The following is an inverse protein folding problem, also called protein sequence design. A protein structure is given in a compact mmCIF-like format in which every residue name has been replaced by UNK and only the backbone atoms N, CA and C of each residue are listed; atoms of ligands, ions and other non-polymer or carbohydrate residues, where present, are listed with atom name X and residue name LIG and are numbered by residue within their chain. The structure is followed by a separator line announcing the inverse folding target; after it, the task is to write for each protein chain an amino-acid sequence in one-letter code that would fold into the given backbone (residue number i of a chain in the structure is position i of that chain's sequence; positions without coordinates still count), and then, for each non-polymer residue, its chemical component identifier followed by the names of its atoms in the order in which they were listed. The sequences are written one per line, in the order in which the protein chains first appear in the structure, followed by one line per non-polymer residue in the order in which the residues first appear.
data_IF_781376239503
#
_entry.id   IF_781376239503
#
_cell.length_a   1.000
_cell.length_b   1.000
_cell.length_c   1.000
_cell.angle_alpha   90.00
_cell.angle_beta   90.00
_cell.angle_gamma   90.00
#
_symmetry.space_group_name_H-M   'P 1'
#
loop_
_entity.id
_entity.type
_entity.pdbx_description
1 polymer ?
#
# COMPACT_ATOMS: atom_id res chain seq x y z
N UNK A 1 54.79 4.09 -40.64
CA UNK A 1 54.61 4.49 -39.59
C UNK A 1 52.75 5.21 -39.42
N UNK A 2 51.83 4.59 -38.50
CA UNK A 2 50.58 5.19 -38.97
C UNK A 2 50.27 4.99 -37.50
N UNK A 3 49.80 5.96 -36.71
CA UNK A 3 49.73 5.72 -35.13
C UNK A 3 48.14 6.89 -34.62
N UNK A 4 47.68 5.94 -34.61
CA UNK A 4 46.28 7.01 -33.38
C UNK A 4 45.18 7.52 -34.67
N UNK A 5 44.43 6.12 -35.07
CA UNK A 5 42.44 6.52 -35.45
C UNK A 5 41.70 5.91 -34.54
N UNK A 6 42.25 5.24 -33.26
CA UNK A 6 41.37 4.67 -32.25
C UNK A 6 40.97 5.07 -31.06
N UNK A 7 40.45 6.67 -30.61
CA UNK A 7 40.59 6.89 -29.36
C UNK A 7 39.62 8.01 -29.25
N UNK A 8 38.56 8.13 -30.15
CA UNK A 8 37.51 9.52 -30.39
C UNK A 8 36.32 8.88 -30.78
N UNK A 9 35.53 7.67 -30.14
CA UNK A 9 34.88 7.26 -30.64
C UNK A 9 34.02 6.78 -29.50
N UNK A 10 34.23 6.95 -27.83
CA UNK A 10 33.86 6.61 -26.28
C UNK A 10 33.36 7.50 -25.55
N UNK A 11 33.05 8.83 -26.56
CA UNK A 11 32.91 9.92 -25.57
C UNK A 11 31.46 10.95 -25.96
N UNK A 12 30.30 9.95 -26.88
CA UNK A 12 29.00 9.90 -27.16
C UNK A 12 28.10 9.44 -26.42
N UNK A 13 27.98 9.15 -25.58
CA UNK A 13 26.79 8.18 -24.81
C UNK A 13 26.11 8.76 -23.26
N UNK A 14 26.67 9.65 -23.22
CA UNK A 14 26.56 10.29 -21.58
C UNK A 14 26.37 11.83 -21.54
N UNK A 15 24.72 11.94 -22.85
CA UNK A 15 24.73 13.05 -23.13
C UNK A 15 22.95 13.07 -23.11
N UNK A 16 22.38 12.60 -22.11
CA UNK A 16 20.98 12.99 -22.04
C UNK A 16 20.80 12.08 -20.00
N UNK A 17 19.83 13.26 -19.02
CA UNK A 17 19.19 14.12 -19.37
C UNK A 17 19.40 15.03 -18.04
N UNK A 18 19.05 16.28 -18.46
CA UNK A 18 19.30 17.18 -17.26
C UNK A 18 17.89 17.28 -16.97
N UNK A 19 17.61 16.79 -15.58
CA UNK A 19 16.40 16.95 -14.94
C UNK A 19 15.67 18.57 -14.47
N UNK A 20 14.92 18.87 -15.75
CA UNK A 20 14.01 19.78 -15.44
C UNK A 20 13.48 19.97 -14.18
N UNK A 21 14.19 20.26 -12.79
CA UNK A 21 13.15 20.85 -11.80
C UNK A 21 11.71 21.67 -12.08
N UNK A 22 10.79 21.53 -12.86
CA UNK A 22 10.20 22.48 -12.81
C UNK A 22 8.88 21.68 -11.91
N UNK A 23 9.31 22.74 -10.63
CA UNK A 23 7.90 23.02 -9.57
C UNK A 23 6.36 23.35 -10.46
N UNK A 24 5.74 22.40 -11.45
CA UNK A 24 4.56 22.09 -11.26
C UNK A 24 3.82 21.70 -10.22
N UNK A 25 3.31 22.56 -9.70
CA UNK A 25 2.43 22.65 -8.64
C UNK A 25 1.27 21.50 -9.06
N UNK A 26 1.70 20.29 -9.03
CA UNK A 26 0.39 19.05 -8.92
C UNK A 26 -0.52 19.46 -8.15
N UNK A 27 -1.83 18.99 -8.94
CA UNK A 27 -2.83 19.13 -7.97
C UNK A 27 -2.90 18.10 -7.08
N UNK A 28 -3.75 18.16 -6.15
CA UNK A 28 -4.15 17.31 -4.94
C UNK A 28 -4.27 15.73 -5.85
N UNK A 29 -5.37 16.07 -6.39
CA UNK A 29 -5.88 14.88 -7.45
C UNK A 29 -4.51 13.69 -7.87
N UNK A 30 -3.27 14.48 -8.59
CA UNK A 30 -2.38 14.22 -9.52
C UNK A 30 -1.53 13.49 -8.52
N UNK A 31 -1.47 14.26 -7.12
CA UNK A 31 -0.50 13.73 -6.04
C UNK A 31 -1.35 12.23 -5.61
N UNK A 32 -2.27 12.13 -5.25
CA UNK A 32 -2.88 10.97 -5.10
C UNK A 32 -2.84 9.25 -5.75
N UNK A 33 -2.81 10.08 -7.29
CA UNK A 33 -3.02 9.30 -8.26
C UNK A 33 -1.90 8.65 -8.64
N UNK A 34 -0.74 9.67 -8.07
CA UNK A 34 0.71 9.11 -7.97
C UNK A 34 1.27 7.98 -7.50
N UNK A 35 0.71 8.37 -5.83
CA UNK A 35 0.68 7.24 -4.82
C UNK A 35 0.16 6.23 -4.64
N UNK A 36 -0.92 5.94 -5.49
CA UNK A 36 -1.91 4.75 -5.52
C UNK A 36 -0.82 3.79 -6.89
N UNK A 37 -0.26 4.90 -7.91
CA UNK A 37 0.56 3.85 -9.08
C UNK A 37 1.66 3.39 -8.48
N UNK A 38 2.46 4.48 -7.55
CA UNK A 38 4.07 4.10 -6.88
C UNK A 38 3.71 3.03 -5.77
N UNK A 39 2.54 2.69 -5.11
CA UNK A 39 2.25 1.71 -4.77
C UNK A 39 2.04 0.21 -4.95
N UNK A 40 1.14 0.29 -6.22
CA UNK A 40 0.73 -0.86 -6.95
C UNK A 40 2.41 -1.16 -7.71
N UNK A 41 3.37 -0.72 -8.26
CA UNK A 41 4.61 -0.76 -8.47
C UNK A 41 5.55 -1.56 -7.72
N UNK A 42 5.63 -0.70 -6.14
CA UNK A 42 5.86 -1.16 -4.84
C UNK A 42 5.64 -2.69 -4.50
N UNK A 43 4.35 -3.14 -4.85
CA UNK A 43 3.70 -4.31 -4.74
C UNK A 43 3.91 -5.32 -5.72
N UNK A 44 3.88 -5.05 -6.81
CA UNK A 44 4.84 -5.72 -7.88
C UNK A 44 6.38 -6.25 -7.95
N UNK A 45 7.06 -4.97 -7.36
CA UNK A 45 8.31 -5.43 -7.06
C UNK A 45 8.59 -6.72 -6.03
N UNK A 46 8.00 -6.05 -4.45
CA UNK A 46 7.72 -7.53 -3.46
C UNK A 46 7.59 -8.27 -3.83
N UNK A 47 6.52 -8.75 -4.67
CA UNK A 47 5.79 -9.68 -5.23
C UNK A 47 6.82 -10.77 -6.36
N UNK A 48 7.70 -9.87 -6.45
CA UNK A 48 8.80 -10.78 -7.70
C UNK A 48 10.25 -10.72 -6.83
N UNK A 49 10.26 -10.32 -5.34
CA UNK A 49 11.52 -10.64 -4.95
C UNK A 49 11.78 -12.04 -4.68
N UNK A 50 12.88 -12.46 -4.44
CA UNK A 50 13.21 -13.72 -3.98
C UNK A 50 14.71 -13.11 -3.05
N UNK A 51 14.07 -12.61 -1.43
CA UNK A 51 15.47 -12.12 -1.06
C UNK A 51 15.87 -13.41 0.07
N UNK A 52 16.72 -13.23 0.56
CA UNK A 52 17.67 -14.15 1.80
C UNK A 52 16.45 -13.43 2.81
N UNK A 53 16.51 -14.58 3.55
CA UNK A 53 15.32 -14.45 5.08
C UNK A 53 15.93 -13.25 5.72
N UNK A 54 17.44 -12.58 5.86
CA UNK A 54 18.21 -11.64 6.49
C UNK A 54 17.85 -10.40 5.88
N UNK A 55 17.94 -10.16 4.17
CA UNK A 55 17.71 -9.04 3.42
C UNK A 55 16.42 -8.85 3.57
N UNK A 56 15.46 -9.94 3.63
CA UNK A 56 13.89 -10.03 3.63
C UNK A 56 13.58 -8.87 4.67
N UNK A 57 14.46 -9.62 6.25
CA UNK A 57 13.64 -8.52 7.31
C UNK A 57 13.80 -6.85 6.81
N UNK A 58 15.24 -6.79 6.97
CA UNK A 58 15.88 -5.00 6.28
C UNK A 58 14.96 -4.83 5.48
N UNK A 59 14.40 -5.16 4.62
CA UNK A 59 13.60 -5.04 3.33
C UNK A 59 12.01 -4.39 3.82
N UNK A 60 11.45 -5.27 4.83
CA UNK A 60 10.18 -5.09 5.40
C UNK A 60 10.28 -3.43 6.40
N UNK A 61 11.57 -3.47 7.23
CA UNK A 61 11.37 -2.49 8.31
C UNK A 61 11.53 -1.32 7.52
N UNK A 62 12.63 -1.45 6.15
CA UNK A 62 12.31 -0.01 5.28
C UNK A 62 10.97 0.29 5.05
N UNK A 63 10.29 -0.57 4.55
CA UNK A 63 8.90 -0.43 3.67
C UNK A 63 8.11 0.12 5.09
N UNK A 64 8.04 -0.44 5.96
CA UNK A 64 7.36 -0.02 7.30
C UNK A 64 7.72 1.54 7.77
N UNK A 65 8.91 1.70 7.84
CA UNK A 65 9.88 3.52 7.84
C UNK A 65 8.86 3.84 6.70
N UNK A 66 8.77 3.85 5.46
CA UNK A 66 8.70 4.70 4.62
C UNK A 66 7.31 5.12 4.83
N UNK A 67 6.42 3.95 5.28
CA UNK A 67 4.90 4.38 5.18
C UNK A 67 4.33 4.92 6.11
N UNK A 68 5.33 4.99 7.58
CA UNK A 68 5.15 6.06 8.55
C UNK A 68 5.52 7.19 8.31
N UNK A 69 6.79 7.21 7.90
CA UNK A 69 7.05 8.98 7.04
C UNK A 69 6.08 9.36 6.34
N UNK A 70 5.81 8.93 5.61
CA UNK A 70 4.50 9.15 4.32
C UNK A 70 3.09 9.41 5.13
N UNK A 71 3.21 8.84 6.13
CA UNK A 71 1.47 8.98 6.87
C UNK A 71 1.77 10.13 7.84
N UNK A 72 2.97 10.10 8.36
CA UNK A 72 3.31 12.07 9.08
C UNK A 72 3.13 12.79 8.00
N UNK A 73 4.19 12.76 6.97
CA UNK A 73 4.17 14.03 5.80
C UNK A 73 2.29 14.33 5.60
N UNK A 74 2.17 13.41 4.81
CA UNK A 74 0.27 13.51 4.16
C UNK A 74 -0.28 12.53 4.24
N UNK A 75 -1.41 12.19 5.17
CA UNK A 75 -2.34 10.98 5.72
C UNK A 75 -2.96 10.83 4.31
N UNK A 76 -3.52 11.88 3.31
CA UNK A 76 -4.18 11.41 2.47
C UNK A 76 -3.28 10.66 1.53
N UNK A 77 -1.85 11.06 1.02
CA UNK A 77 -1.35 10.57 -0.04
C UNK A 77 -0.79 8.70 0.87
N UNK A 78 -0.74 8.82 1.97
CA UNK A 78 -0.49 7.56 3.00
C UNK A 78 -1.39 6.51 2.48
N UNK A 79 -2.97 7.60 2.56
CA UNK A 79 -4.01 6.31 2.44
C UNK A 79 -4.33 6.17 0.81
N UNK A 80 -3.58 6.95 -0.20
CA UNK A 80 -3.90 6.91 -1.68
C UNK A 80 -2.81 5.16 -1.90
N UNK A 81 -1.54 5.28 -1.02
CA UNK A 81 -0.52 4.28 -1.08
C UNK A 81 -0.82 3.04 -0.53
N UNK A 82 -1.71 3.46 0.91
CA UNK A 82 -2.37 1.75 1.32
C UNK A 82 -3.75 1.05 0.55
N UNK A 83 -4.22 2.15 -0.36
CA UNK A 83 -5.35 1.66 -1.19
C UNK A 83 -4.64 0.97 -2.16
N UNK A 84 -3.25 1.74 -2.83
CA UNK A 84 -3.07 0.84 -4.35
C UNK A 84 -2.03 -0.63 -3.35
N UNK A 85 -1.47 -0.18 -2.78
CA UNK A 85 -1.00 -1.96 -1.84
C UNK A 85 -2.10 -2.85 -1.71
N UNK A 86 -3.19 -2.53 -1.31
CA UNK A 86 -4.34 -3.55 -1.22
C UNK A 86 -4.68 -4.10 -2.36
N UNK A 87 -5.27 -3.11 -3.28
CA UNK A 87 -5.54 -3.38 -4.50
C UNK A 87 -4.85 -3.87 -5.27
N UNK A 88 -3.33 -3.96 -5.43
CA UNK A 88 -2.40 -4.95 -5.73
C UNK A 88 -2.41 -6.32 -5.28
N UNK A 89 -2.62 -6.27 -3.74
CA UNK A 89 -2.13 -7.65 -3.13
C UNK A 89 -3.16 -8.37 -3.23
N UNK A 90 -4.23 -7.74 -2.95
CA UNK A 90 -5.70 -8.71 -4.04
C UNK A 90 -5.42 -9.29 -4.94
N UNK A 91 -5.31 -8.61 -5.74
CA UNK A 91 -5.60 -9.20 -7.03
C UNK A 91 -4.01 -9.68 -7.45
N UNK A 92 -3.24 -9.84 -7.07
CA UNK A 92 -1.66 -10.80 -6.69
C UNK A 92 -2.58 -12.49 -5.96
N UNK A 93 -2.96 -11.90 -4.81
CA UNK A 93 -3.72 -13.42 -4.02
C UNK A 93 -4.71 -13.82 -4.66
N UNK A 94 -5.38 -13.46 -5.68
CA UNK A 94 -6.45 -14.05 -7.08
C UNK A 94 -5.97 -14.81 -8.08
N UNK A 95 -4.76 -14.36 -8.44
CA UNK A 95 -4.09 -15.06 -9.55
C UNK A 95 -2.67 -15.81 -8.65
N UNK A 96 -2.36 -15.62 -7.57
CA UNK A 96 -1.23 -16.74 -7.08
C UNK A 96 -1.71 -17.92 -6.82
N UNK A 97 -1.21 -19.10 -7.15
CA UNK A 97 -2.04 -20.44 -7.32
C UNK A 97 -0.64 -21.19 -6.46
N UNK A 98 -0.17 -22.02 -6.20
CA UNK A 98 0.51 -23.28 -5.87
C UNK A 98 1.82 -23.16 -6.54
N UNK A 99 2.31 -22.62 -7.66
CA UNK A 99 3.23 -22.36 -8.58
C UNK A 99 4.31 -21.00 -7.72
N UNK A 100 3.39 -19.97 -6.91
CA UNK A 100 3.60 -18.65 -6.13
C UNK A 100 4.41 -19.31 -5.17
N UNK A 101 5.97 -19.15 -5.19
CA UNK A 101 6.86 -19.51 -3.83
C UNK A 101 7.06 -18.12 -3.09
N UNK A 102 6.63 -17.81 -1.93
CA UNK A 102 6.66 -16.57 -1.21
C UNK A 102 7.45 -17.29 0.38
N UNK A 103 8.07 -16.38 0.42
CA UNK A 103 8.75 -16.60 1.69
C UNK A 103 7.62 -16.54 3.52
N UNK A 104 7.63 -17.39 4.20
CA UNK A 104 6.80 -16.89 5.50
C UNK A 104 6.76 -15.50 6.15
N UNK A 105 8.30 -14.65 5.64
CA UNK A 105 7.87 -13.47 6.23
C UNK A 105 7.08 -12.38 5.10
N UNK A 106 6.89 -12.67 3.60
CA UNK A 106 6.28 -12.06 2.75
C UNK A 106 4.78 -12.46 3.36
N UNK A 107 4.34 -13.85 3.46
CA UNK A 107 3.29 -14.12 4.29
C UNK A 107 2.81 -13.26 4.97
N UNK A 108 3.37 -12.89 5.81
CA UNK A 108 3.07 -12.16 7.20
C UNK A 108 2.76 -10.86 6.90
N UNK A 109 4.03 -10.20 6.09
CA UNK A 109 3.66 -9.00 5.46
C UNK A 109 2.38 -8.71 4.46
N UNK A 110 2.18 -9.44 3.46
CA UNK A 110 0.90 -9.71 2.80
C UNK A 110 -0.06 -9.65 3.43
N UNK A 111 0.13 -10.13 4.60
CA UNK A 111 -1.02 -10.49 5.18
C UNK A 111 -1.66 -8.90 5.93
N UNK A 112 -0.78 -7.99 6.09
CA UNK A 112 -0.78 -6.63 6.93
C UNK A 112 -2.09 -5.67 5.76
N UNK A 113 -1.64 -6.19 3.91
CA UNK A 113 -2.38 -5.72 3.21
C UNK A 113 -3.48 -5.92 2.80
N UNK A 114 -3.98 -7.15 2.90
CA UNK A 114 -5.50 -7.52 3.27
C UNK A 114 -6.06 -7.45 4.51
N UNK A 115 -6.12 -7.48 5.58
CA UNK A 115 -6.37 -7.71 6.64
C UNK A 115 -6.42 -6.16 8.01
N UNK A 116 -5.28 -5.71 7.74
CA UNK A 116 -5.02 -4.45 8.63
C UNK A 116 -4.84 -3.42 7.98
N UNK A 117 -5.66 -3.22 6.59
CA UNK A 117 -6.46 -1.74 5.85
C UNK A 117 -8.36 -1.34 6.31
N UNK A 118 -9.01 -2.69 7.33
CA UNK A 118 -9.99 -2.52 7.37
C UNK A 118 -10.46 -1.36 8.35
N UNK A 119 -9.52 -1.32 9.08
CA UNK A 119 -9.90 0.06 9.69
C UNK A 119 -9.48 1.70 8.69
N UNK A 120 -9.53 1.20 7.64
CA UNK A 120 -9.36 2.61 6.67
C UNK A 120 -10.69 1.87 5.68
N UNK A 121 -12.09 1.10 5.94
CA UNK A 121 -13.11 1.05 5.84
C UNK A 121 -13.12 2.86 5.59
N UNK A 122 -13.89 2.99 4.67
CA UNK A 122 -15.12 4.10 5.29
C UNK A 122 -15.78 3.99 6.46
N UNK A 123 -15.66 4.61 7.53
CA UNK A 123 -16.65 4.54 8.14
C UNK A 123 -17.95 5.31 7.30
N UNK A 124 -18.68 4.44 6.59
CA UNK A 124 -20.06 5.01 6.24
C UNK A 124 -20.82 4.61 7.48
N UNK A 125 -21.09 5.62 8.57
CA UNK A 125 -21.39 5.59 9.42
C UNK A 125 -22.85 5.14 8.90
N UNK A 126 -23.38 4.09 9.91
CA UNK A 126 -24.54 3.50 9.79
C UNK A 126 -25.35 4.27 10.60
N UNK A 127 -26.31 5.24 8.98
CA UNK A 127 -27.16 6.57 9.80
C UNK A 127 -28.12 5.55 10.63
N UNK A 128 -27.79 5.33 11.66
CA UNK A 128 -28.92 4.21 12.55
C UNK A 128 -30.24 5.61 13.19
N UNK A 129 -30.78 5.54 12.34
CA UNK A 129 -32.34 6.02 12.24
C UNK A 129 -32.76 5.04 13.43
N UNK A 130 -32.75 5.33 14.69
CA UNK A 130 -33.10 4.98 15.82
C UNK A 130 -34.64 5.41 15.76
N UNK A 131 -35.65 4.72 14.88
CA UNK A 131 -37.15 5.19 15.29
C UNK A 131 -37.16 4.52 16.66
N UNK A 132 -37.27 5.22 17.76
CA UNK A 132 -38.42 4.63 18.79
C UNK A 132 -38.96 4.77 18.53
N UNK A 133 -39.89 3.13 18.59
CA UNK A 133 -41.33 2.85 18.95
C UNK A 133 -41.33 2.19 20.33
N UNK A 134 -42.12 3.04 21.33
CA UNK A 134 -41.54 3.36 22.67
C UNK A 134 -42.73 2.26 23.02
N UNK A 135 -42.75 1.03 22.72
CA UNK A 135 -43.32 -0.05 23.91
C UNK A 135 -42.89 -0.48 24.20
N UNK A 136 -42.67 -0.41 25.26
CA UNK A 136 -42.20 -0.58 26.75
C UNK A 136 -43.88 -2.15 27.02
N UNK A 137 -43.12 -3.54 26.85
CA UNK A 137 -44.26 -4.48 27.89
C UNK A 137 -43.56 -4.95 29.11
N UNK A 138 -44.06 -4.54 29.98
CA UNK A 138 -43.59 -4.93 31.46
C UNK A 138 -44.56 -6.52 31.50
N UNK A 139 -43.91 -7.04 32.02
CA UNK A 139 -44.52 -8.40 32.63
C UNK A 139 -44.89 -8.51 33.78
N UNK A 140 -46.59 -8.84 34.22
CA UNK A 140 -46.72 -8.98 35.59
C UNK A 140 -45.62 -10.03 36.35
N UNK A 141 -44.84 -9.99 37.43
CA UNK A 141 -44.57 -11.39 38.19
C UNK A 141 -45.76 -11.11 39.57
N UNK A 142 -46.07 -12.69 39.39
CA UNK A 142 -46.80 -13.26 40.48
C UNK A 142 -45.79 -13.63 41.08
N UNK A 143 -46.50 -13.14 42.57
CA UNK A 143 -46.22 -13.78 44.00
C UNK A 143 -46.42 -14.81 44.33
N UNK A 144 -46.52 -16.06 44.89
CA UNK A 144 -47.39 -17.37 45.34
C UNK A 144 -46.49 -17.41 46.68
N UNK A 145 -47.26 -16.55 47.60
CA UNK A 145 -46.56 -16.64 49.26
C UNK A 145 -47.03 -18.15 50.06
N UNK A 146 -46.30 -18.82 50.64
CA UNK A 146 -46.65 -19.84 51.51
C UNK A 146 -46.61 -19.68 52.73
#
# INVERSE_FOLDING_TARGET
MKRLQFLSLAILLFSFIGSIAQEVESTEKEKLTYYEQRAKEDAQFEQSQELAESEEEEFWESQKEYERELKKRDRKAHKAYMKGKRDAYVEHREHCDSHCHHSQHYHTHASFYYYHNDHYSYRSYPRRTTVSTGVGISAPSVRIGL
#
